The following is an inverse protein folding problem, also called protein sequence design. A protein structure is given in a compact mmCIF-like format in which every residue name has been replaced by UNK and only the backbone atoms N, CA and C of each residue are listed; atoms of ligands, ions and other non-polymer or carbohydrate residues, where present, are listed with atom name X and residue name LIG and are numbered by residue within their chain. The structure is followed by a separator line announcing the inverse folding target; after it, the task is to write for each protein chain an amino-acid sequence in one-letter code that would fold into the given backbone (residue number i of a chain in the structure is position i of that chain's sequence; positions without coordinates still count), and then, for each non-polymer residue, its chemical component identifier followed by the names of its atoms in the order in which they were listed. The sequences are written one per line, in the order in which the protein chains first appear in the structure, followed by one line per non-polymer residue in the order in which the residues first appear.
data_IF_769679715995
#
_entry.id   IF_769679715995
#
_cell.length_a   1.000
_cell.length_b   1.000
_cell.length_c   1.000
_cell.angle_alpha   90.00
_cell.angle_beta   90.00
_cell.angle_gamma   90.00
#
_symmetry.space_group_name_H-M   'P 1'
#
loop_
_entity.id
_entity.type
_entity.pdbx_description
1 polymer ?
#
# COMPACT_ATOMS: atom_id res chain seq x y z
N UNK A 1 -24.25 -31.62 -7.56
CA UNK A 1 -24.97 -31.45 -8.94
C UNK A 1 -24.68 -29.35 -9.56
N UNK A 2 -24.44 -28.89 -8.30
CA UNK A 2 -24.60 -28.13 -8.40
C UNK A 2 -22.89 -27.43 -9.59
N UNK A 3 -21.95 -28.12 -8.69
CA UNK A 3 -20.28 -27.67 -9.48
C UNK A 3 -20.52 -28.35 -11.52
N UNK A 4 -21.19 -29.19 -11.70
CA UNK A 4 -21.53 -29.22 -12.80
C UNK A 4 -22.10 -28.22 -13.80
N UNK A 5 -23.38 -27.53 -13.44
CA UNK A 5 -24.25 -26.85 -13.90
C UNK A 5 -23.05 -25.07 -14.04
N UNK A 6 -22.28 -25.06 -13.23
CA UNK A 6 -21.57 -23.80 -13.29
C UNK A 6 -20.65 -24.16 -14.10
N UNK A 7 -19.52 -25.05 -14.46
CA UNK A 7 -18.75 -25.70 -15.46
C UNK A 7 -19.16 -25.53 -17.16
N UNK A 8 -20.84 -26.03 -16.85
CA UNK A 8 -20.99 -26.16 -18.28
C UNK A 8 -21.63 -24.97 -19.07
N UNK A 9 -22.33 -24.15 -18.08
CA UNK A 9 -22.44 -22.53 -18.24
C UNK A 9 -20.95 -21.66 -18.69
N UNK A 10 -19.66 -21.80 -18.00
CA UNK A 10 -18.47 -21.39 -18.17
C UNK A 10 -18.08 -21.91 -19.62
N UNK A 11 -18.28 -23.30 -19.67
CA UNK A 11 -18.25 -23.80 -21.04
C UNK A 11 -18.70 -23.01 -22.56
N UNK A 12 -19.81 -23.32 -22.08
CA UNK A 12 -21.16 -22.03 -23.21
C UNK A 12 -20.73 -21.09 -23.18
N UNK A 13 -20.50 -19.95 -22.14
CA UNK A 13 -19.77 -18.48 -22.22
C UNK A 13 -18.93 -18.79 -22.96
N UNK A 14 -17.81 -19.23 -22.70
CA UNK A 14 -16.39 -19.04 -23.43
C UNK A 14 -16.71 -19.53 -24.91
N UNK A 15 -17.65 -20.76 -25.47
CA UNK A 15 -17.60 -20.55 -26.79
C UNK A 15 -18.48 -19.75 -27.46
N UNK A 16 -19.35 -18.52 -26.76
CA UNK A 16 -19.91 -17.69 -27.49
C UNK A 16 -19.22 -16.72 -27.28
N UNK A 17 -18.46 -15.99 -26.54
CA UNK A 17 -17.54 -14.64 -26.33
C UNK A 17 -16.04 -15.06 -25.86
N UNK A 18 -14.87 -14.97 -26.27
CA UNK A 18 -13.56 -15.02 -25.90
C UNK A 18 -13.29 -13.94 -24.98
N UNK A 19 -13.99 -13.10 -24.90
CA UNK A 19 -13.93 -11.82 -23.73
C UNK A 19 -14.09 -12.19 -22.30
N UNK A 20 -14.90 -13.39 -22.67
CA UNK A 20 -15.29 -14.18 -20.94
C UNK A 20 -14.09 -15.05 -20.45
N UNK A 21 -13.44 -15.26 -21.35
CA UNK A 21 -11.79 -16.41 -21.04
C UNK A 21 -11.26 -15.14 -20.64
N UNK A 22 -10.91 -13.82 -21.62
CA UNK A 22 -10.30 -13.26 -21.31
C UNK A 22 -10.09 -12.35 -20.03
N UNK A 23 -11.32 -11.65 -19.25
CA UNK A 23 -11.80 -11.37 -18.12
C UNK A 23 -11.60 -12.18 -16.78
N UNK A 24 -11.41 -13.29 -17.41
CA UNK A 24 -11.31 -14.79 -16.12
C UNK A 24 -9.80 -14.57 -15.92
N UNK A 25 -9.13 -14.91 -16.85
CA UNK A 25 -7.25 -14.63 -16.96
C UNK A 25 -7.13 -13.79 -16.56
N UNK A 26 -7.86 -12.16 -16.82
CA UNK A 26 -7.23 -11.45 -16.41
C UNK A 26 -7.54 -11.21 -15.02
N UNK A 27 -8.51 -11.56 -14.69
CA UNK A 27 -9.05 -11.57 -13.02
C UNK A 27 -7.77 -12.79 -12.33
N UNK A 28 -8.39 -13.54 -12.56
CA UNK A 28 -7.29 -14.99 -11.85
C UNK A 28 -5.79 -14.47 -11.76
N UNK A 29 -5.61 -13.64 -12.14
CA UNK A 29 -3.94 -13.01 -12.67
C UNK A 29 -3.84 -11.65 -11.54
N UNK A 30 -5.07 -11.30 -11.25
CA UNK A 30 -4.88 -9.98 -10.26
C UNK A 30 -5.14 -10.66 -8.73
N UNK A 31 -5.51 -11.95 -8.45
CA UNK A 31 -5.87 -13.01 -7.58
C UNK A 31 -4.31 -13.45 -7.49
N UNK A 32 -3.50 -13.95 -8.33
CA UNK A 32 -2.46 -14.59 -8.49
C UNK A 32 -1.10 -13.50 -7.54
N UNK A 33 -1.63 -12.33 -8.18
CA UNK A 33 -0.45 -11.47 -7.67
C UNK A 33 -0.49 -11.00 -6.28
N UNK A 34 -1.79 -10.85 -5.81
CA UNK A 34 -2.42 -10.90 -4.73
C UNK A 34 -1.18 -11.32 -3.83
N UNK A 35 -1.73 -13.20 -4.06
CA UNK A 35 -0.78 -14.28 -3.08
C UNK A 35 0.51 -14.35 -3.22
N UNK A 36 1.31 -13.48 -4.40
CA UNK A 36 2.69 -14.14 -4.62
C UNK A 36 3.44 -12.33 -4.02
N UNK A 37 2.64 -11.18 -4.07
CA UNK A 37 3.58 -9.82 -4.13
C UNK A 37 4.05 -9.63 -2.74
N UNK A 38 3.76 -10.54 -1.53
CA UNK A 38 4.86 -10.69 -0.34
C UNK A 38 5.39 -11.79 -0.45
N UNK A 39 5.51 -12.42 -1.32
CA UNK A 39 6.53 -13.83 -1.44
C UNK A 39 7.41 -13.80 -1.87
N UNK A 40 6.96 -13.26 -3.46
CA UNK A 40 8.23 -12.61 -4.54
C UNK A 40 7.58 -11.64 -5.47
N UNK A 41 7.58 -10.53 -4.91
CA UNK A 41 7.43 -9.25 -5.79
C UNK A 41 8.02 -9.54 -7.53
N UNK A 42 8.87 -9.67 -7.43
CA UNK A 42 9.16 -9.87 -9.11
C UNK A 42 8.66 -10.71 -10.22
N UNK A 43 8.26 -11.97 -9.50
CA UNK A 43 7.30 -13.26 -10.36
C UNK A 43 6.15 -12.30 -9.66
N UNK A 44 5.80 -12.15 -8.77
CA UNK A 44 4.09 -11.14 -8.84
C UNK A 44 3.83 -10.25 -10.03
N UNK A 45 5.24 -9.45 -9.92
CA UNK A 45 5.03 -8.04 -11.49
C UNK A 45 4.88 -8.56 -12.22
N UNK A 46 5.47 -10.05 -12.50
CA UNK A 46 5.44 -10.30 -14.12
C UNK A 46 3.94 -11.01 -14.44
N UNK A 47 3.49 -11.12 -13.10
CA UNK A 47 1.82 -11.89 -13.42
C UNK A 47 1.01 -10.64 -13.30
N UNK A 48 1.31 -9.66 -12.86
CA UNK A 48 0.81 -8.34 -12.72
C UNK A 48 0.46 -7.49 -14.17
N UNK A 49 1.96 -7.63 -14.94
CA UNK A 49 2.23 -7.13 -16.31
C UNK A 49 1.59 -8.06 -17.57
N UNK A 50 1.08 -9.33 -17.14
CA UNK A 50 0.17 -10.26 -18.22
C UNK A 50 -0.57 -9.51 -17.88
N UNK A 51 -1.63 -9.37 -16.73
CA UNK A 51 -2.80 -9.14 -16.31
C UNK A 51 -2.95 -7.62 -16.94
N UNK A 52 -2.28 -6.81 -16.94
CA UNK A 52 -2.04 -5.51 -17.47
C UNK A 52 -2.41 -5.55 -18.94
N UNK A 53 -1.59 -6.61 -19.40
CA UNK A 53 -1.74 -7.06 -21.12
C UNK A 53 -3.40 -7.50 -21.48
N UNK A 54 -3.88 -8.18 -20.95
CA UNK A 54 -5.09 -8.76 -20.91
C UNK A 54 -6.15 -7.46 -20.70
N UNK A 55 -5.69 -6.77 -19.85
CA UNK A 55 -6.97 -5.44 -19.53
C UNK A 55 -6.81 -4.35 -20.99
N UNK A 56 -6.46 -4.37 -21.83
CA UNK A 56 -6.40 -3.61 -23.09
C UNK A 56 -7.31 -3.78 -23.78
N UNK A 57 -7.71 -5.38 -24.36
CA UNK A 57 -8.86 -5.84 -25.14
C UNK A 57 -10.26 -5.41 -24.67
N UNK A 58 -10.16 -5.41 -22.81
CA UNK A 58 -11.45 -5.52 -22.02
C UNK A 58 -11.76 -4.01 -22.24
N UNK A 59 -10.91 -3.35 -22.29
CA UNK A 59 -10.82 -1.80 -22.57
C UNK A 59 -11.27 -1.36 -23.43
N UNK A 60 -10.96 -1.52 -24.58
CA UNK A 60 -11.69 -2.04 -26.19
C UNK A 60 -12.73 -2.14 -26.23
N UNK A 61 -12.94 -3.28 -26.08
CA UNK A 61 -14.72 -3.63 -25.99
C UNK A 61 -15.56 -2.73 -25.63
N UNK A 62 -15.08 -2.26 -24.48
CA UNK A 62 -16.48 -1.45 -23.40
C UNK A 62 -15.73 -0.16 -23.22
N UNK A 63 -15.30 0.69 -24.49
CA UNK A 63 -14.86 1.85 -24.70
C UNK A 63 -15.78 2.93 -24.10
N UNK A 64 -17.39 3.02 -24.93
CA UNK A 64 -18.42 3.46 -24.92
C UNK A 64 -18.54 3.44 -23.29
N UNK A 65 -18.80 2.15 -22.62
CA UNK A 65 -19.17 2.32 -21.16
C UNK A 65 -17.74 2.80 -20.31
N UNK A 66 -17.05 3.02 -20.35
CA UNK A 66 -15.58 3.07 -19.83
C UNK A 66 -15.79 5.02 -19.80
N UNK A 67 -15.55 5.38 -20.95
CA UNK A 67 -15.83 6.71 -21.04
C UNK A 67 -17.22 7.65 -20.57
N UNK A 68 -17.95 6.69 -20.74
CA UNK A 68 -19.74 7.16 -19.81
C UNK A 68 -19.62 7.15 -18.72
N UNK A 69 -18.44 6.63 -17.75
CA UNK A 69 -18.51 6.30 -16.04
C UNK A 69 -17.50 7.53 -15.72
N UNK A 70 -17.27 8.89 -15.99
CA UNK A 70 -16.04 9.65 -16.02
C UNK A 70 -15.44 9.12 -14.23
N UNK A 71 -16.72 9.38 -13.03
CA UNK A 71 -16.29 9.64 -12.07
C UNK A 71 -15.02 7.98 -11.67
N UNK A 72 -15.27 6.71 -12.39
CA UNK A 72 -14.58 5.63 -11.93
C UNK A 72 -13.17 5.90 -12.77
N UNK A 73 -12.83 7.42 -13.39
CA UNK A 73 -11.69 7.00 -14.24
C UNK A 73 -10.61 7.83 -13.44
N UNK A 74 -11.57 8.89 -12.69
CA UNK A 74 -10.40 9.59 -11.81
C UNK A 74 -9.37 9.46 -11.06
N UNK A 75 -9.48 8.02 -10.35
CA UNK A 75 -8.12 7.54 -9.87
C UNK A 75 -7.28 6.82 -11.15
N UNK A 76 -7.90 6.13 -12.32
CA UNK A 76 -7.01 5.46 -13.12
C UNK A 76 -6.33 6.51 -13.53
N UNK A 77 -6.73 7.61 -13.96
CA UNK A 77 -5.83 9.04 -14.64
C UNK A 77 -5.27 9.40 -14.16
N UNK A 78 -5.48 9.93 -12.66
CA UNK A 78 -4.25 10.21 -11.64
C UNK A 78 -2.67 9.26 -11.66
N UNK A 79 -2.97 7.74 -11.67
CA UNK A 79 -1.98 6.59 -11.61
C UNK A 79 -1.69 6.83 -12.82
N UNK A 80 -2.09 7.20 -13.78
CA UNK A 80 -1.32 6.93 -14.97
C UNK A 80 -1.05 8.43 -15.06
N UNK A 81 -1.02 9.39 -14.81
CA UNK A 81 -0.37 10.83 -14.61
C UNK A 81 1.17 10.89 -13.64
N UNK A 82 0.62 10.44 -12.54
CA UNK A 82 1.75 10.50 -11.63
C UNK A 82 3.23 9.14 -11.95
N UNK A 83 2.19 7.91 -12.74
CA UNK A 83 3.29 7.45 -13.39
C UNK A 83 4.32 8.28 -14.40
N UNK A 84 3.32 8.40 -15.30
CA UNK A 84 4.29 9.37 -16.35
C UNK A 84 5.42 10.42 -16.17
N UNK A 85 4.66 10.99 -14.54
CA UNK A 85 6.04 12.13 -14.20
C UNK A 85 6.88 11.40 -13.93
N UNK A 86 7.11 10.32 -12.96
CA UNK A 86 8.30 9.28 -12.95
C UNK A 86 9.24 9.07 -13.69
N UNK A 87 8.44 7.89 -15.23
CA UNK A 87 9.52 8.50 -16.08
C UNK A 87 9.66 8.91 -16.89
N UNK A 88 8.81 10.36 -17.63
CA UNK A 88 9.19 11.54 -17.86
C UNK A 88 10.32 12.48 -16.99
N UNK A 89 10.72 12.39 -15.31
CA UNK A 89 11.55 12.95 -14.71
C UNK A 89 12.77 11.94 -14.80
N UNK A 90 12.74 10.75 -14.74
CA UNK A 90 14.00 9.89 -15.21
C UNK A 90 14.19 10.09 -16.74
N UNK A 91 13.72 10.17 -17.41
CA UNK A 91 14.14 10.30 -19.16
C UNK A 91 15.00 12.01 -19.17
N UNK A 92 14.27 13.04 -18.71
CA UNK A 92 14.47 14.37 -18.98
C UNK A 92 16.19 14.52 -17.65
N UNK A 93 16.69 13.85 -16.32
CA UNK A 93 17.00 13.83 -15.56
C UNK A 93 18.43 13.03 -15.44
N UNK A 94 18.31 11.98 -15.92
CA UNK A 94 19.66 10.44 -15.38
C UNK A 94 20.67 10.91 -16.46
N UNK A 95 21.76 10.91 -16.12
CA UNK A 95 22.82 11.60 -16.55
C UNK A 95 23.84 10.04 -17.00
N UNK A 96 24.41 10.26 -18.47
CA UNK A 96 24.96 8.82 -18.67
C UNK A 96 25.92 8.48 -17.55
N UNK A 97 26.34 7.50 -17.32
CA UNK A 97 27.46 6.98 -16.22
C UNK A 97 27.65 6.83 -14.76
N UNK A 98 25.80 7.81 -14.40
CA UNK A 98 25.16 8.20 -12.69
C UNK A 98 25.53 6.67 -12.22
N UNK A 99 26.29 7.13 -10.89
CA UNK A 99 26.73 6.53 -9.75
C UNK A 99 24.82 6.29 -9.40
N UNK A 100 24.00 6.74 -9.73
CA UNK A 100 22.17 6.70 -8.90
C UNK A 100 21.53 5.73 -9.88
N UNK A 101 22.10 4.76 -10.91
CA UNK A 101 21.84 4.17 -11.58
C UNK A 101 20.57 3.18 -11.15
N UNK A 102 20.38 2.70 -9.55
CA UNK A 102 19.69 2.00 -8.78
C UNK A 102 18.65 2.55 -8.86
N UNK A 103 18.84 4.08 -8.13
CA UNK A 103 18.26 4.56 -7.94
C UNK A 103 16.84 5.96 -8.82
N UNK A 104 17.73 5.77 -10.14
CA UNK A 104 16.76 5.98 -11.14
C UNK A 104 16.09 4.44 -11.57
N UNK A 105 16.43 3.83 -11.93
CA UNK A 105 15.80 2.15 -12.12
C UNK A 105 14.59 2.28 -10.84
N UNK A 106 14.50 2.25 -9.95
CA UNK A 106 13.48 2.43 -8.69
C UNK A 106 12.29 3.41 -8.99
N UNK A 107 13.25 4.45 -9.29
CA UNK A 107 11.57 5.76 -9.99
C UNK A 107 10.62 4.87 -11.06
N UNK A 108 12.05 4.54 -11.92
CA UNK A 108 11.33 4.33 -13.35
C UNK A 108 10.48 2.82 -13.41
N UNK A 109 10.81 2.10 -12.55
CA UNK A 109 9.60 0.97 -12.01
C UNK A 109 8.68 1.05 -11.17
N UNK A 110 8.68 2.03 -10.30
CA UNK A 110 7.51 2.68 -9.44
C UNK A 110 6.27 3.24 -10.40
N UNK A 111 6.82 4.43 -11.50
CA UNK A 111 6.01 5.09 -12.45
C UNK A 111 5.91 3.76 -13.37
N UNK A 112 6.37 2.98 -13.97
CA UNK A 112 5.73 1.37 -14.83
C UNK A 112 4.41 0.98 -13.83
N UNK A 113 4.55 0.74 -12.62
CA UNK A 113 3.77 -0.39 -11.77
C UNK A 113 2.40 0.61 -11.93
N UNK A 114 2.11 2.03 -11.81
CA UNK A 114 1.05 2.85 -11.86
C UNK A 114 0.57 3.12 -13.02
N UNK A 115 1.03 3.35 -13.94
CA UNK A 115 1.13 3.09 -15.75
C UNK A 115 0.25 1.74 -15.98
N UNK A 116 0.57 0.46 -15.52
CA UNK A 116 -0.02 -0.90 -15.11
C UNK A 116 -1.76 -0.91 -14.56
N UNK A 117 -1.22 -0.24 -13.15
CA UNK A 117 -2.27 0.17 -12.52
C UNK A 117 -3.27 0.69 -13.01
N UNK A 118 -3.35 1.94 -13.63
CA UNK A 118 -4.16 2.48 -14.39
C UNK A 118 -4.74 1.78 -15.21
N UNK A 119 -4.20 1.10 -16.20
CA UNK A 119 -5.14 0.12 -17.10
C UNK A 119 -5.62 -1.09 -16.26
N UNK A 120 -4.92 -1.65 -15.36
CA UNK A 120 -5.75 -2.46 -14.57
C UNK A 120 -7.27 -2.23 -13.71
N UNK A 121 -7.13 -0.90 -13.13
CA UNK A 121 -8.28 -0.03 -12.98
C UNK A 121 -9.36 0.12 -13.72
N UNK A 122 -8.69 0.49 -14.82
CA UNK A 122 -9.85 1.01 -15.84
C UNK A 122 -10.75 -0.22 -16.33
N UNK A 123 -9.67 -1.49 -16.58
CA UNK A 123 -9.79 -2.50 -16.92
C UNK A 123 -11.23 -3.27 -16.02
N UNK A 124 -10.85 -2.90 -14.66
CA UNK A 124 -11.90 -3.31 -13.77
C UNK A 124 -13.24 -3.05 -13.66
N UNK A 125 -13.28 -1.45 -14.07
CA UNK A 125 -14.68 -0.42 -14.22
C UNK A 125 -15.63 -1.26 -15.52
N UNK A 126 -14.99 -1.91 -16.32
CA UNK A 126 -15.52 -2.48 -17.73
C UNK A 126 -16.76 -3.56 -17.57
N UNK A 127 -17.02 -3.89 -16.30
CA UNK A 127 -17.46 -4.88 -15.89
C UNK A 127 -18.55 -4.64 -14.57
N UNK A 128 -19.82 -4.98 -14.37
CA UNK A 128 -20.97 -4.62 -13.45
C UNK A 128 -20.10 -5.47 -12.43
N UNK A 129 -20.12 -5.55 -11.10
CA UNK A 129 -20.05 -6.53 -9.35
C UNK A 129 -21.07 -6.87 -9.90
N UNK A 130 -19.96 -9.05 -10.12
CA UNK A 130 -21.02 -10.02 -9.91
C UNK A 130 -20.90 -10.22 -8.00
N UNK A 131 -22.08 -11.15 -7.99
CA UNK A 131 -22.21 -11.79 -6.54
C UNK A 131 -20.93 -12.92 -6.58
N UNK A 132 -20.86 -13.42 -7.19
CA UNK A 132 -20.00 -14.91 -7.45
C UNK A 132 -18.48 -14.39 -7.95
N UNK A 133 -18.35 -12.86 -8.53
CA UNK A 133 -16.91 -12.37 -8.29
C UNK A 133 -16.54 -11.84 -7.01
N UNK A 134 -17.49 -11.33 -5.96
CA UNK A 134 -16.88 -10.79 -4.76
C UNK A 134 -16.68 -11.87 -3.55
N UNK A 135 -17.47 -13.00 -3.60
CA UNK A 135 -17.17 -14.11 -3.00
C UNK A 135 -15.90 -14.87 -3.20
N UNK A 136 -15.49 -15.12 -4.55
CA UNK A 136 -14.20 -15.53 -4.94
C UNK A 136 -13.24 -14.69 -4.50
N UNK A 137 -13.19 -13.53 -4.80
CA UNK A 137 -12.63 -12.11 -3.74
C UNK A 137 -12.18 -12.35 -2.57
N UNK A 138 -12.88 -12.74 -1.61
CA UNK A 138 -13.52 -12.79 -0.24
C UNK A 138 -12.88 -14.07 0.14
N UNK A 139 -13.24 -15.21 -0.29
CA UNK A 139 -12.61 -16.12 0.06
C UNK A 139 -10.75 -15.89 0.00
N UNK A 140 -10.23 -16.04 -1.71
CA UNK A 140 -9.19 -15.99 -1.75
C UNK A 140 -8.02 -14.81 -1.39
N UNK A 141 -8.45 -13.63 -0.39
CA UNK A 141 -8.14 -12.80 0.23
C UNK A 141 -8.02 -13.31 1.50
N UNK A 142 -8.93 -13.85 2.08
CA UNK A 142 -8.77 -14.86 3.45
C UNK A 142 -7.75 -15.80 3.30
N UNK A 143 -7.76 -16.50 2.52
CA UNK A 143 -6.67 -17.96 2.13
C UNK A 143 -5.49 -17.38 1.37
N UNK A 144 -5.05 -15.72 0.98
CA UNK A 144 -4.06 -15.43 1.01
C UNK A 144 -3.44 -14.95 2.02
N UNK A 145 -4.62 -13.94 2.96
CA UNK A 145 -3.62 -13.43 4.33
C UNK A 145 -3.33 -14.74 5.42
N UNK A 146 -4.30 -15.34 5.42
CA UNK A 146 -3.38 -17.03 6.44
C UNK A 146 -1.94 -17.71 5.75
N UNK A 147 -2.16 -17.72 4.75
CA UNK A 147 -0.97 -18.03 3.89
C UNK A 147 0.61 -17.18 4.41
N UNK A 148 -0.19 -15.95 4.32
CA UNK A 148 1.07 -14.82 4.78
C UNK A 148 1.64 -15.10 5.88
N UNK A 149 0.09 -15.41 6.90
CA UNK A 149 0.45 -15.15 8.48
C UNK A 149 1.51 -16.48 8.49
N UNK A 150 1.03 -17.30 7.95
CA UNK A 150 1.90 -18.62 8.34
C UNK A 150 3.24 -18.55 7.87
N UNK A 151 3.72 -18.03 6.93
CA UNK A 151 4.60 -17.46 6.29
C UNK A 151 5.60 -16.72 6.84
N UNK A 152 5.12 -15.77 7.32
CA UNK A 152 5.29 -15.14 8.37
C UNK A 152 6.26 -15.51 9.60
N UNK A 153 5.40 -16.79 10.29
CA UNK A 153 5.60 -17.62 11.28
C UNK A 153 6.34 -18.26 11.55
N UNK A 154 6.93 -18.91 9.96
CA UNK A 154 7.81 -19.61 9.61
C UNK A 154 8.79 -18.71 9.59
N UNK A 155 9.29 -17.83 9.13
CA UNK A 155 10.81 -16.90 9.57
C UNK A 155 10.91 -16.24 10.77
N UNK A 156 9.75 -16.60 11.20
CA UNK A 156 10.10 -15.88 12.66
C UNK A 156 10.49 -17.36 13.42
N UNK A 157 10.19 -18.11 13.62
CA UNK A 157 10.18 -19.32 14.09
C UNK A 157 11.58 -20.18 14.13
N UNK A 158 12.22 -19.89 12.63
CA UNK A 158 13.49 -19.92 11.96
C UNK A 158 14.70 -19.02 12.57
N UNK A 159 14.29 -17.59 13.25
CA UNK A 159 15.27 -16.69 13.38
C UNK A 159 16.13 -17.17 14.41
N UNK A 160 16.86 -17.23 14.67
CA UNK A 160 18.00 -17.67 15.79
C UNK A 160 17.74 -16.62 17.01
N UNK A 161 16.92 -15.09 16.88
CA UNK A 161 16.63 -14.25 18.05
C UNK A 161 15.54 -13.78 17.65
N UNK A 162 14.42 -13.71 17.89
CA UNK A 162 12.79 -12.92 17.79
C UNK A 162 13.31 -11.30 17.91
N UNK A 163 14.17 -11.17 19.09
CA UNK A 163 14.10 -9.75 19.61
C UNK A 163 15.11 -8.83 18.33
N UNK A 164 15.34 -9.52 17.77
CA UNK A 164 16.87 -8.99 16.89
C UNK A 164 16.35 -9.50 15.02
N UNK A 165 15.77 -10.39 14.68
CA UNK A 165 15.53 -10.64 13.33
C UNK A 165 14.08 -10.09 13.11
N UNK A 166 14.25 -9.21 12.37
CA UNK A 166 13.32 -8.01 11.46
C UNK A 166 12.75 -9.29 10.14
N UNK A 167 11.20 -9.99 10.11
CA UNK A 167 10.64 -10.67 9.42
C UNK A 167 10.73 -9.60 8.14
N UNK A 168 11.20 -9.85 6.71
CA UNK A 168 11.16 -9.65 5.85
C UNK A 168 10.04 -10.06 4.68
N UNK A 169 9.94 -11.13 5.02
CA UNK A 169 8.96 -11.88 3.72
C UNK A 169 9.91 -11.86 2.15
N UNK A 170 9.16 -11.58 1.39
CA UNK A 170 9.98 -11.64 -0.07
C UNK A 170 10.81 -10.17 -0.39
N UNK A 171 10.77 -8.89 0.55
CA UNK A 171 11.02 -8.05 0.29
C UNK A 171 12.67 -7.93 0.70
N UNK A 172 13.30 -7.22 0.07
CA UNK A 172 14.76 -6.16 0.48
C UNK A 172 14.20 -5.61 1.72
N UNK A 173 13.41 -5.36 2.63
CA UNK A 173 13.05 -4.43 3.27
C UNK A 173 12.16 -4.92 4.63
N UNK A 174 12.39 -5.40 5.45
CA UNK A 174 10.98 -5.41 6.36
C UNK A 174 10.01 -4.37 6.57
N UNK A 175 10.28 -2.80 6.10
CA UNK A 175 9.47 -1.92 6.41
C UNK A 175 8.49 -2.13 5.18
N UNK A 176 8.97 -2.37 3.75
CA UNK A 176 7.95 -2.89 2.89
C UNK A 176 7.22 -3.85 3.35
N UNK A 177 7.85 -5.16 3.48
CA UNK A 177 6.85 -5.98 4.09
C UNK A 177 5.78 -5.79 4.87
N UNK A 178 5.58 -4.89 6.05
CA UNK A 178 5.12 -4.25 7.22
C UNK A 178 3.76 -3.65 6.13
N UNK A 179 4.06 -2.85 5.68
CA UNK A 179 3.56 -1.94 4.82
C UNK A 179 2.16 -3.00 3.70
N UNK A 180 2.76 -3.67 3.45
CA UNK A 180 2.06 -4.89 2.48
C UNK A 180 1.54 -5.62 3.17
N UNK A 181 1.84 -6.34 4.09
CA UNK A 181 0.87 -6.70 5.05
C UNK A 181 -0.30 -6.42 5.81
N UNK A 182 -0.31 -4.61 6.27
CA UNK A 182 -1.14 -3.86 6.71
C UNK A 182 -2.27 -3.92 5.36
N UNK A 183 -1.98 -4.12 4.14
CA UNK A 183 -2.80 -3.85 3.08
C UNK A 183 -3.55 -5.12 2.65
N UNK A 184 -2.75 -6.08 3.11
CA UNK A 184 -3.15 -8.17 2.68
C UNK A 184 -4.55 -7.66 4.55
N UNK A 185 -3.90 -7.01 5.56
CA UNK A 185 -4.90 -7.31 6.56
C UNK A 185 -6.05 -6.56 6.51
N UNK A 186 -5.96 -5.60 6.32
CA UNK A 186 -7.11 -4.72 5.70
C UNK A 186 -7.97 -5.39 5.03
N UNK A 187 -7.56 -6.03 4.18
CA UNK A 187 -8.66 -6.61 2.88
C UNK A 187 -9.06 -7.63 3.61
N UNK A 188 -8.65 -8.14 4.32
CA UNK A 188 -8.64 -9.60 5.18
C UNK A 188 -10.01 -9.10 6.10
N UNK A 189 -9.73 -7.91 6.66
CA UNK A 189 -10.97 -7.52 7.64
C UNK A 189 -12.21 -7.42 6.77
N UNK A 190 -12.27 -6.86 5.98
CA UNK A 190 -13.51 -6.58 5.47
C UNK A 190 -13.93 -7.22 4.79
N UNK A 191 -13.29 -8.47 4.33
CA UNK A 191 -13.83 -9.97 4.00
C UNK A 191 -14.35 -10.69 4.78
N UNK A 192 -14.04 -10.58 6.28
CA UNK A 192 -14.52 -11.40 7.48
C UNK A 192 -15.61 -9.96 7.81
N UNK A 193 -16.12 -9.33 7.55
CA UNK A 193 -17.37 -8.68 7.91
C UNK A 193 -18.16 -8.36 7.03
N UNK A 194 -17.81 -8.96 6.09
CA UNK A 194 -18.60 -9.18 4.67
C UNK A 194 -19.15 -10.33 5.15
N UNK A 195 -18.74 -11.12 5.69
CA UNK A 195 -19.40 -12.86 5.90
C UNK A 195 -20.11 -13.06 6.85
N UNK A 196 -20.40 -12.00 7.61
CA UNK A 196 -21.77 -11.61 7.85
C UNK A 196 -22.54 -13.27 9.06
N UNK A 197 -21.63 -13.53 9.60
CA UNK A 197 -21.46 -14.91 10.33
C UNK A 197 -22.21 -14.29 11.66
N UNK A 198 -22.60 -14.84 12.80
CA UNK A 198 -23.30 -15.00 13.85
C UNK A 198 -21.75 -14.48 14.64
N UNK A 199 -20.56 -15.11 14.56
CA UNK A 199 -19.29 -14.51 15.09
C UNK A 199 -18.38 -13.71 14.56
N UNK A 200 -19.01 -12.84 13.52
CA UNK A 200 -17.89 -12.20 12.24
C UNK A 200 -17.45 -11.42 13.38
N UNK A 201 -17.44 -10.91 14.77
CA UNK A 201 -17.06 -9.47 15.53
C UNK A 201 -15.89 -10.39 16.18
N UNK A 202 -16.19 -11.69 16.59
CA UNK A 202 -15.15 -12.21 17.27
C UNK A 202 -13.77 -13.21 16.17
N UNK A 203 -14.13 -13.25 15.18
CA UNK A 203 -13.97 -13.54 13.78
C UNK A 203 -12.86 -12.25 13.53
N UNK A 204 -13.11 -11.38 13.56
CA UNK A 204 -12.66 -10.25 13.15
C UNK A 204 -11.26 -9.54 14.23
N UNK A 205 -11.93 -9.28 15.29
CA UNK A 205 -11.19 -9.37 16.84
C UNK A 205 -9.72 -10.26 16.84
N UNK A 206 -10.24 -11.50 16.19
CA UNK A 206 -9.03 -13.05 16.21
C UNK A 206 -8.04 -12.75 15.29
N UNK A 207 -8.77 -12.03 14.04
CA UNK A 207 -7.45 -11.73 12.99
C UNK A 207 -6.63 -10.40 13.38
N UNK A 208 -7.86 -9.21 13.96
CA UNK A 208 -6.73 -8.11 14.44
C UNK A 208 -5.89 -8.66 15.11
N UNK A 209 -5.89 -9.44 16.51
CA UNK A 209 -4.62 -10.01 17.01
C UNK A 209 -3.84 -10.54 16.49
N UNK A 210 -3.88 -11.68 15.19
CA UNK A 210 -3.12 -12.87 14.48
C UNK A 210 -2.20 -11.71 13.61
N UNK A 211 -2.72 -10.46 13.31
CA UNK A 211 -2.23 -9.85 11.99
C UNK A 211 -1.13 -8.31 12.98
N UNK A 212 -1.83 -8.37 14.08
CA UNK A 212 -1.31 -7.52 14.52
C UNK A 212 0.26 -7.90 15.60
N UNK A 213 -0.04 -9.19 15.84
CA UNK A 213 0.99 -10.10 15.98
C UNK A 213 2.45 -10.03 14.78
N UNK A 214 1.83 -10.76 13.51
CA UNK A 214 2.64 -11.03 12.99
C UNK A 214 3.69 -9.31 12.16
N UNK A 215 2.71 -8.44 12.13
CA UNK A 215 3.10 -6.80 12.35
C UNK A 215 4.03 -6.87 13.29
N UNK A 216 4.32 -7.09 14.47
CA UNK A 216 5.35 -6.88 15.07
C UNK A 216 6.37 -7.51 15.06
N UNK A 217 6.18 -8.76 14.08
CA UNK A 217 7.61 -9.62 13.53
C UNK A 217 8.22 -8.55 12.89
N UNK A 218 8.16 -8.01 11.73
CA UNK A 218 8.63 -7.05 11.04
C UNK A 218 9.22 -6.16 11.63
N UNK A 219 9.25 -5.80 12.93
CA UNK A 219 9.58 -4.47 14.03
C UNK A 219 9.30 -3.32 13.30
N UNK A 220 8.41 -2.43 12.03
CA UNK A 220 8.18 -1.52 11.51
C UNK A 220 7.45 -0.86 12.34
N UNK A 221 8.08 0.14 13.21
CA UNK A 221 7.28 1.15 14.22
C UNK A 221 6.04 2.04 13.37
N UNK A 222 6.17 2.09 12.60
CA UNK A 222 4.93 3.14 11.00
C UNK A 222 3.96 2.13 11.48
N UNK A 223 4.05 0.48 11.07
CA UNK A 223 2.84 -0.33 10.89
C UNK A 223 2.22 -0.88 12.12
N UNK A 224 3.23 -0.99 13.06
CA UNK A 224 2.71 -1.24 14.52
C UNK A 224 1.87 -0.33 14.82
N UNK A 225 1.95 0.92 14.64
CA UNK A 225 1.22 1.60 15.45
C UNK A 225 -0.18 2.53 14.60
N UNK A 226 0.05 2.49 12.98
CA UNK A 226 -1.32 3.12 12.46
C UNK A 226 -1.74 1.71 12.24
N UNK A 227 -1.47 0.48 11.97
CA UNK A 227 -2.24 -0.61 11.48
C UNK A 227 -3.50 -0.87 12.32
N UNK A 228 -3.50 -0.76 13.49
CA UNK A 228 -4.47 -1.01 14.84
C UNK A 228 -5.16 0.27 14.59
N UNK A 229 -5.33 1.45 14.23
CA UNK A 229 -5.72 3.10 14.18
C UNK A 229 -6.74 2.45 12.90
N UNK A 230 -6.34 1.97 11.73
CA UNK A 230 -7.18 1.77 10.10
C UNK A 230 -8.07 0.75 10.90
N UNK A 231 -7.34 -0.30 11.41
CA UNK A 231 -8.06 -1.76 11.60
C UNK A 231 -9.58 -1.13 12.24
N UNK A 232 -9.34 -0.34 13.46
CA UNK A 232 -10.25 0.20 14.25
C UNK A 232 -11.32 1.22 13.84
N UNK A 233 -10.64 2.01 12.88
CA UNK A 233 -11.25 2.65 12.15
C UNK A 233 -12.28 2.23 11.13
N UNK A 234 -11.52 1.39 10.31
CA UNK A 234 -12.79 0.13 9.45
C UNK A 234 -13.79 -0.23 9.82
N UNK A 235 -13.20 -0.87 11.08
CA UNK A 235 -14.54 -1.41 11.87
C UNK A 235 -15.72 -0.12 12.07
N UNK A 236 -15.36 0.92 12.70
CA UNK A 236 -15.93 1.93 13.29
C UNK A 236 -17.16 2.56 12.18
N UNK A 237 -16.14 2.31 10.80
CA UNK A 237 -17.34 3.25 9.89
C UNK A 237 -18.20 2.16 9.08
N UNK A 238 -17.55 1.45 9.41
CA UNK A 238 -18.63 -0.22 9.02
C UNK A 238 -19.77 -0.49 10.08
N UNK A 239 -19.54 -0.31 11.05
CA UNK A 239 -20.57 -0.49 12.23
C UNK A 239 -21.48 0.80 13.04
N UNK A 240 -21.15 1.89 12.13
CA UNK A 240 -21.49 3.45 12.79
C UNK A 240 -22.70 3.52 13.19
N UNK A 241 -23.42 2.64 12.74
CA UNK A 241 -25.24 3.06 13.18
C UNK A 241 -25.03 2.21 14.48
N UNK A 242 -24.28 1.35 14.87
CA UNK A 242 -24.85 0.00 16.12
C UNK A 242 -23.96 0.84 17.23
N UNK A 243 -24.48 2.04 17.92
CA UNK A 243 -23.26 2.50 19.04
C UNK A 243 -22.84 1.28 19.92
N UNK A 244 -24.12 0.22 20.68
CA UNK A 244 -23.83 -0.51 21.48
C UNK A 244 -22.75 -1.59 21.46
N UNK A 245 -22.63 -2.14 19.90
CA UNK A 245 -21.66 -2.82 19.12
C UNK A 245 -20.20 -2.22 19.20
N UNK A 246 -20.04 -1.22 18.53
CA UNK A 246 -19.08 -0.14 18.38
C UNK A 246 -18.65 0.02 20.02
N UNK A 247 -19.32 0.23 21.23
CA UNK A 247 -18.68 0.41 22.52
C UNK A 247 -18.35 -0.71 23.22
N UNK A 248 -18.91 -1.92 22.70
CA UNK A 248 -18.28 -3.44 23.24
C UNK A 248 -17.22 -3.75 22.50
N UNK A 249 -16.80 -3.44 20.97
CA UNK A 249 -15.66 -3.83 20.20
C UNK A 249 -14.44 -2.90 20.61
N UNK A 250 -15.30 -1.18 20.60
CA UNK A 250 -13.81 -0.62 21.26
C UNK A 250 -13.30 -0.83 22.42
N UNK A 251 -13.98 -1.45 24.15
CA UNK A 251 -13.71 -1.97 25.11
C UNK A 251 -13.03 -3.41 24.85
N UNK A 252 -13.10 -4.03 23.88
CA UNK A 252 -12.51 -5.26 23.77
C UNK A 252 -11.33 -4.67 22.62
N UNK A 253 -10.85 -4.08 21.99
CA UNK A 253 -9.55 -3.53 21.57
C UNK A 253 -8.68 -3.07 22.31
N UNK A 254 -9.15 -2.16 23.33
CA UNK A 254 -8.54 -1.64 24.23
C UNK A 254 -7.84 -2.69 25.34
N UNK A 255 -9.01 -3.89 25.60
CA UNK A 255 -8.44 -4.83 26.32
C UNK A 255 -7.69 -5.84 25.15
N UNK A 256 -8.07 -6.36 24.70
CA UNK A 256 -6.64 -6.63 23.72
C UNK A 256 -5.68 -6.06 23.37
N UNK A 257 -5.27 -5.03 23.21
CA UNK A 257 -4.43 -4.14 22.81
C UNK A 257 -3.41 -3.80 23.93
N UNK A 258 -4.06 -3.60 25.25
CA UNK A 258 -3.43 -3.86 26.13
C UNK A 258 -2.55 -5.12 26.71
N UNK A 259 -3.66 -6.52 26.46
CA UNK A 259 -2.71 -7.42 26.64
C UNK A 259 -1.82 -7.61 25.96
N UNK A 260 -1.80 -7.58 24.52
CA UNK A 260 -0.99 -7.34 23.62
C UNK A 260 0.78 -6.79 24.06
N UNK A 261 0.35 -5.26 24.98
CA UNK A 261 1.26 -4.73 25.50
C UNK A 261 2.50 -5.66 26.38
N UNK A 262 1.69 -6.70 27.19
CA UNK A 262 2.59 -7.67 27.78
C UNK A 262 3.60 -8.58 27.41
N UNK A 263 3.97 -9.42 26.23
CA UNK A 263 4.61 -9.80 25.39
C UNK A 263 5.35 -8.90 24.81
N UNK A 264 4.77 -7.56 24.82
CA UNK A 264 5.86 -6.33 24.05
C UNK A 264 6.82 -5.65 24.22
N UNK A 265 6.78 -5.41 25.45
CA UNK A 265 6.81 -4.61 27.09
C UNK A 265 8.35 -4.31 26.53
N UNK A 266 9.39 -5.04 26.58
CA UNK A 266 10.74 -5.04 26.37
C UNK A 266 11.23 -4.67 24.94
N UNK A 267 10.41 -4.97 23.93
CA UNK A 267 10.50 -3.91 23.05
C UNK A 267 10.09 -2.69 22.71
N UNK A 268 8.56 -2.23 23.41
CA UNK A 268 8.54 -0.97 23.13
C UNK A 268 9.18 -0.18 24.59
N UNK A 269 9.72 -0.69 25.48
CA UNK A 269 10.38 0.36 26.23
C UNK A 269 11.97 0.55 25.75
N UNK A 270 12.61 -0.74 25.00
CA UNK A 270 13.98 -0.20 24.47
C UNK A 270 13.70 1.06 23.46
N UNK A 271 12.59 0.57 22.55
CA UNK A 271 12.50 1.73 21.40
C UNK A 271 12.06 2.98 22.19
N UNK A 272 11.06 2.86 23.65
CA UNK A 272 10.97 4.44 23.62
C UNK A 272 12.01 5.23 24.55
N UNK A 273 13.10 4.16 24.29
CA UNK A 273 14.67 4.82 25.23
C UNK A 273 15.23 5.11 24.46
N UNK A 274 15.30 4.26 23.35
CA UNK A 274 15.96 5.31 22.17
C UNK A 274 15.85 5.99 21.65
N UNK A 275 14.18 6.07 21.50
CA UNK A 275 13.57 7.46 20.65
C UNK A 275 13.84 8.59 21.47
N UNK A 276 13.90 8.73 23.24
CA UNK A 276 14.05 9.78 23.62
C UNK A 276 15.64 10.25 24.23
N UNK A 277 17.20 8.98 23.92
CA UNK A 277 18.12 9.45 23.12
C UNK A 277 18.62 10.05 21.86
N UNK A 278 17.75 9.89 21.31
CA UNK A 278 17.81 10.71 19.64
C UNK A 278 17.40 11.54 20.23
N UNK A 279 16.00 11.83 20.34
CA UNK A 279 15.34 12.84 20.07
C UNK A 279 16.74 14.08 21.16
N UNK A 280 17.05 13.96 22.48
CA UNK A 280 18.15 14.34 23.24
C UNK A 280 19.21 14.74 22.71
N UNK A 281 20.00 13.92 21.76
CA UNK A 281 20.93 13.70 20.94
C UNK A 281 20.58 15.00 19.62
N UNK A 282 19.68 15.04 19.30
CA UNK A 282 18.80 15.81 18.72
C UNK A 282 19.33 17.52 18.65
N UNK A 283 18.38 17.45 20.08
CA UNK A 283 19.06 19.03 20.67
C UNK A 283 19.65 19.32 20.87
N UNK A 284 21.03 18.13 21.02
CA UNK A 284 22.26 19.28 21.31
C UNK A 284 23.32 18.91 20.04
N UNK A 285 22.40 19.46 18.72
CA UNK A 285 22.72 19.74 17.52
C UNK A 285 23.44 18.08 16.97
N UNK A 286 23.25 17.26 17.42
CA UNK A 286 23.47 15.70 16.75
C UNK A 286 22.49 14.91 15.85
N UNK A 287 22.15 15.26 14.78
CA UNK A 287 21.60 14.67 13.77
C UNK A 287 22.00 13.24 13.55
N UNK A 288 23.08 12.36 13.56
CA UNK A 288 23.70 11.11 13.27
C UNK A 288 22.74 10.20 13.87
N UNK A 289 21.31 10.14 14.29
CA UNK A 289 20.63 9.31 14.98
C UNK A 289 19.54 8.59 14.24
N UNK A 290 18.83 7.73 14.36
CA UNK A 290 17.47 7.37 13.54
C UNK A 290 16.89 8.50 13.29
N UNK A 291 16.64 9.11 14.22
CA UNK A 291 15.29 10.07 14.05
C UNK A 291 15.89 11.36 13.75
N UNK A 292 17.18 11.81 13.89
CA UNK A 292 17.76 12.90 13.97
C UNK A 292 17.91 12.97 12.47
N UNK A 293 18.37 11.66 11.72
CA UNK A 293 18.60 11.38 10.31
C UNK A 293 17.38 11.89 9.82
N UNK A 294 15.96 11.42 9.92
CA UNK A 294 15.14 11.83 9.24
C UNK A 294 14.40 12.90 9.45
N UNK A 295 15.05 13.97 10.39
CA UNK A 295 14.67 15.71 10.21
C UNK A 295 15.51 15.80 9.71
N UNK A 296 16.56 15.84 9.77
CA UNK A 296 17.95 15.99 8.66
C UNK A 296 17.22 16.06 7.40
N UNK A 297 16.99 14.63 6.79
CA UNK A 297 16.51 14.52 5.44
C UNK A 297 15.70 15.10 5.10
N UNK A 298 14.33 15.70 6.23
CA UNK A 298 13.31 16.70 5.89
C UNK A 298 13.89 18.41 5.35
N UNK A 299 14.44 18.27 6.34
CA UNK A 299 15.33 20.17 6.23
C UNK A 299 15.94 20.25 4.85
N UNK A 300 17.14 18.98 4.40
CA UNK A 300 17.78 19.10 3.30
C UNK A 300 17.19 18.56 1.94
N UNK A 301 15.68 18.22 1.99
CA UNK A 301 15.13 17.88 1.20
C UNK A 301 14.49 19.30 0.71
N UNK A 302 13.59 20.17 1.32
CA UNK A 302 12.87 21.36 1.68
C UNK A 302 13.73 22.29 0.84
N UNK A 303 15.28 22.72 1.52
CA UNK A 303 16.15 23.31 1.27
C UNK A 303 16.60 23.02 -0.30
N UNK A 304 16.88 21.79 -0.84
CA UNK A 304 17.04 21.11 -2.42
C UNK A 304 16.02 21.60 -3.10
N UNK A 305 14.45 21.33 -2.39
CA UNK A 305 13.84 21.65 -3.67
C UNK A 305 13.20 23.41 -3.67
N UNK A 306 13.54 24.02 -2.95
CA UNK A 306 13.33 25.06 -2.98
C UNK A 306 14.56 26.08 -3.77
N UNK A 307 15.59 25.18 -4.08
CA UNK A 307 16.82 25.79 -4.82
C UNK A 307 15.97 25.46 -6.42
N UNK A 308 15.59 24.48 -6.54
CA UNK A 308 14.98 23.79 -8.28
C UNK A 308 13.86 23.36 -7.85
N UNK A 309 12.69 24.89 -7.87
CA UNK A 309 11.00 24.76 -7.85
C UNK A 309 10.64 23.47 -9.37
N UNK A 310 11.40 23.54 -10.34
CA UNK A 310 10.81 22.22 -11.51
C UNK A 310 12.01 21.07 -11.57
N UNK A 311 12.38 20.38 -10.35
CA UNK A 311 12.75 19.40 -9.93
C UNK A 311 14.69 19.32 -10.53
N UNK A 312 15.09 18.64 -10.20
CA UNK A 312 16.54 18.36 -10.29
C UNK A 312 17.08 16.93 -11.04
N UNK A 313 18.06 16.56 -10.73
CA UNK A 313 18.66 15.25 -10.76
C UNK A 313 19.14 14.66 -9.88
N UNK A 314 19.58 13.40 -9.30
CA UNK A 314 19.84 12.77 -7.94
C UNK A 314 21.37 13.33 -7.94
N UNK A 315 21.93 13.30 -8.61
CA UNK A 315 23.49 13.80 -8.39
C UNK A 315 23.43 15.74 -8.19
N UNK A 316 22.74 16.28 -8.76
CA UNK A 316 22.09 17.51 -8.25
C UNK A 316 22.12 17.73 -6.67
N UNK A 317 20.77 16.90 -6.60
CA UNK A 317 20.25 16.85 -5.27
C UNK A 317 21.18 16.51 -4.44
N UNK A 318 22.76 15.35 -4.94
CA UNK A 318 23.45 14.70 -3.96
C UNK A 318 24.66 16.17 -3.26
N UNK A 319 24.73 16.59 -4.48
CA UNK A 319 25.64 17.70 -4.10
C UNK A 319 25.25 18.40 -3.27
N UNK A 320 23.79 19.00 -3.17
CA UNK A 320 23.20 19.78 -2.83
C UNK A 320 23.03 19.68 -1.37
N UNK A 321 22.92 19.05 -0.69
CA UNK A 321 22.54 17.94 0.59
C UNK A 321 24.09 18.05 1.01
N UNK A 322 25.22 17.64 0.40
CA UNK A 322 26.52 17.71 0.98
C UNK A 322 27.24 19.08 1.05
N UNK A 323 26.91 19.69 0.59
CA UNK A 323 26.64 21.34 0.69
C UNK A 323 26.15 21.82 2.00
N UNK A 324 24.79 21.41 1.84
CA UNK A 324 23.98 22.16 3.16
C UNK A 324 24.54 21.48 4.31
N UNK A 325 24.56 20.22 4.37
CA UNK A 325 25.36 19.66 5.49
C UNK A 325 26.96 19.57 5.92
N UNK A 326 27.51 20.35 5.22
CA UNK A 326 28.39 21.14 5.57
C UNK A 326 29.04 22.30 6.22
N UNK A 327 27.47 23.51 5.68
CA UNK A 327 27.08 24.78 6.10
C UNK A 327 26.48 24.23 8.01
N UNK A 328 25.84 23.24 7.95
CA UNK A 328 24.74 22.94 9.15
C UNK A 328 25.33 21.39 9.89
N UNK A 329 25.59 21.42 10.70
CA UNK A 329 25.60 20.05 11.92
C UNK A 329 24.71 19.68 12.27
N UNK A 330 23.23 20.18 12.20
CA UNK A 330 21.98 19.51 12.35
C UNK A 330 21.43 18.65 10.91
N UNK A 331 22.46 19.19 10.06
CA UNK A 331 22.08 18.30 8.70
C UNK A 331 22.73 16.92 8.34
N UNK A 332 23.92 16.74 8.71
CA UNK A 332 24.59 15.84 8.36
C UNK A 332 24.56 14.59 8.46
N UNK A 333 23.44 14.50 9.93
CA UNK A 333 22.73 13.06 9.36
C UNK A 333 21.97 12.73 8.41
N UNK A 334 21.95 13.31 7.49
CA UNK A 334 20.97 12.93 5.89
C UNK A 334 22.36 12.77 4.99
N UNK A 335 23.73 12.69 5.24
CA UNK A 335 25.16 12.76 4.65
C UNK A 335 24.50 10.84 4.68
N UNK A 336 24.32 10.01 5.35
CA UNK A 336 24.04 8.82 5.21
C UNK A 336 23.08 7.99 4.48
N UNK A 337 22.57 9.04 3.81
CA UNK A 337 20.77 8.23 2.88
C UNK A 337 20.76 9.21 1.98
N UNK A 338 21.38 10.23 1.43
CA UNK A 338 21.90 11.04 0.21
C UNK A 338 21.31 10.03 -0.61
N UNK A 339 22.49 8.83 -0.91
CA UNK A 339 22.48 7.90 -1.87
C UNK A 339 21.18 7.39 -2.20
N UNK A 340 20.30 6.84 -1.62
CA UNK A 340 18.78 6.20 -1.83
C UNK A 340 17.17 7.19 -2.09
N UNK A 341 16.97 7.73 -0.49
CA UNK A 341 15.50 8.40 -0.86
C UNK A 341 15.81 9.05 0.48
N UNK A 342 14.95 10.04 0.57
CA UNK A 342 14.33 11.14 2.21
C UNK A 342 13.49 10.32 2.93
N UNK A 343 12.62 9.45 2.81
CA UNK A 343 12.14 8.80 3.98
C UNK A 343 10.95 9.21 4.07
N UNK A 344 10.18 9.98 3.37
CA UNK A 344 9.10 10.82 3.00
C UNK A 344 8.71 11.11 1.30
N UNK A 345 7.81 10.74 0.94
CA UNK A 345 7.31 10.88 -0.35
C UNK A 345 6.97 12.16 -0.91
N UNK A 346 6.26 13.26 -0.09
CA UNK A 346 6.00 14.51 -0.38
C UNK A 346 7.19 14.95 -0.65
N UNK A 347 8.72 14.83 0.57
CA UNK A 347 9.76 16.12 0.24
C UNK A 347 10.95 14.99 -0.64
N UNK A 348 11.07 13.93 -0.95
CA UNK A 348 11.26 13.01 -1.88
C UNK A 348 10.76 13.67 -3.05
N UNK A 349 9.94 13.59 -3.46
CA UNK A 349 9.10 14.43 -4.69
C UNK A 349 9.08 15.70 -4.96
N UNK A 350 8.92 16.47 -3.82
CA UNK A 350 9.11 17.70 -4.07
C UNK A 350 10.89 17.82 -4.13
N UNK A 351 11.97 17.42 -3.78
CA UNK A 351 13.37 17.79 -3.74
C UNK A 351 14.30 17.01 -5.84
N UNK A 352 12.94 16.54 -5.82
CA UNK A 352 13.37 15.64 -7.44
C UNK A 352 13.07 16.11 -8.11
N UNK A 353 11.28 16.44 -8.15
CA UNK A 353 10.32 16.59 -9.59
C UNK A 353 9.70 18.34 -8.80
N UNK A 354 10.23 19.05 -8.01
CA UNK A 354 9.16 20.12 -7.59
C UNK A 354 8.33 20.51 -7.33
N UNK A 355 7.51 21.50 -7.04
CA UNK A 355 6.32 21.66 -7.56
C UNK A 355 5.21 20.86 -8.47
N UNK A 356 5.55 20.80 -9.71
CA UNK A 356 4.73 19.71 -10.14
C UNK A 356 4.83 18.68 -10.01
N UNK A 357 5.76 17.83 -9.15
CA UNK A 357 5.64 16.57 -9.01
C UNK A 357 4.60 16.56 -7.43
N UNK A 358 4.97 17.11 -6.63
CA UNK A 358 3.85 17.60 -5.26
C UNK A 358 2.66 17.79 -5.76
N UNK A 359 2.31 18.32 -6.60
CA UNK A 359 1.23 18.94 -7.22
C UNK A 359 0.13 17.56 -7.93
N UNK A 360 0.78 16.74 -8.49
CA UNK A 360 0.33 15.62 -8.84
C UNK A 360 0.65 14.65 -8.13
N UNK A 361 1.26 14.61 -7.21
CA UNK A 361 0.96 13.35 -5.81
C UNK A 361 0.04 13.91 -5.18
N UNK A 362 -0.64 15.07 -4.40
CA UNK A 362 -1.55 15.31 -4.01
C UNK A 362 -2.96 15.22 -4.57
N UNK A 363 -3.09 15.40 -6.14
CA UNK A 363 -4.06 15.19 -6.74
C UNK A 363 -4.46 13.88 -6.53
N UNK A 364 -3.00 12.90 -6.92
CA UNK A 364 -3.22 11.46 -6.37
C UNK A 364 -4.23 10.93 -5.15
N UNK A 365 -3.44 11.37 -4.19
CA UNK A 365 -4.30 11.01 -2.90
C UNK A 365 -5.47 11.52 -2.62
N UNK A 366 -5.69 12.97 -3.26
CA UNK A 366 -6.87 13.03 -3.46
C UNK A 366 -8.25 12.72 -4.45
N UNK A 367 -7.63 12.00 -5.54
CA UNK A 367 -8.34 11.20 -6.35
C UNK A 367 -8.57 9.78 -5.52
N UNK A 368 -7.65 9.26 -4.81
CA UNK A 368 -7.83 7.60 -3.70
C UNK A 368 -9.00 7.87 -2.37
N UNK A 369 -9.08 9.36 -2.12
CA UNK A 369 -10.11 9.41 -1.06
C UNK A 369 -11.54 9.84 -1.47
N UNK A 370 -11.54 10.85 -2.86
CA UNK A 370 -12.28 10.87 -3.67
C UNK A 370 -13.82 9.51 -4.09
N UNK A 371 -12.57 8.65 -4.76
CA UNK A 371 -13.08 8.00 -5.06
C UNK A 371 -13.79 6.93 -4.04
N UNK A 372 -12.71 6.80 -2.94
CA UNK A 372 -13.78 6.31 -1.73
C UNK A 372 -14.86 6.79 -1.18
N UNK A 373 -15.17 7.98 -1.29
CA UNK A 373 -16.01 8.79 -0.93
C UNK A 373 -17.58 8.58 -1.70
N UNK A 374 -17.01 8.90 -2.70
CA UNK A 374 -18.29 8.78 -3.78
C UNK A 374 -18.64 7.37 -3.80
N UNK A 375 -18.00 5.90 -3.93
CA UNK A 375 -18.54 4.88 -3.98
C UNK A 375 -19.12 4.46 -2.34
N UNK A 376 -18.74 5.50 -1.42
CA UNK A 376 -19.31 5.10 0.13
C UNK A 376 -18.77 3.84 0.26
N UNK A 377 -17.18 3.90 -0.02
CA UNK A 377 -16.72 2.13 0.60
C UNK A 377 -15.82 2.89 1.69
N UNK A 378 -15.84 2.39 2.76
CA UNK A 378 -14.41 2.16 4.08
C UNK A 378 -13.48 1.75 3.84
N UNK A 379 -13.24 0.27 3.03
CA UNK A 379 -12.30 -0.02 2.80
C UNK A 379 -11.35 0.74 1.35
N UNK A 380 -11.89 1.33 0.51
CA UNK A 380 -11.31 2.34 -0.10
C UNK A 380 -10.46 3.34 0.46
N UNK A 381 -10.95 3.95 1.64
CA UNK A 381 -10.82 5.25 2.10
C UNK A 381 -9.59 4.73 3.44
N UNK A 382 -10.11 3.87 3.61
CA UNK A 382 -8.86 3.09 5.04
C UNK A 382 -7.70 2.62 4.35
N UNK A 383 -7.76 2.26 2.54
CA UNK A 383 -6.25 1.92 2.23
C UNK A 383 -5.92 3.33 1.72
N UNK A 384 -6.67 3.82 1.02
CA UNK A 384 -6.14 5.81 0.92
C UNK A 384 -5.73 6.06 2.27
N UNK A 385 -5.98 6.02 3.26
CA UNK A 385 -5.38 6.73 4.58
C UNK A 385 -4.02 5.96 4.59
N UNK A 386 -3.74 4.04 4.42
CA UNK A 386 -2.57 3.55 4.78
C UNK A 386 -1.65 4.39 4.00
N UNK A 387 -2.03 4.25 2.13
CA UNK A 387 -1.22 4.98 1.55
C UNK A 387 -0.72 6.56 2.01
N UNK A 388 -1.07 7.07 2.29
CA UNK A 388 -0.71 8.53 2.35
C UNK A 388 -0.03 8.49 3.71
N UNK A 389 -0.83 8.14 4.66
CA UNK A 389 0.10 7.60 5.76
C UNK A 389 1.66 7.31 5.98
N UNK A 390 1.76 5.82 5.22
CA UNK A 390 2.84 5.50 4.65
C UNK A 390 3.92 6.45 4.44
N UNK A 391 3.25 6.28 2.97
CA UNK A 391 4.09 7.74 2.03
C UNK A 391 4.85 9.19 2.46
N UNK A 392 3.52 9.24 4.05
CA UNK A 392 4.46 10.67 4.65
C UNK A 392 5.25 9.87 5.68
N UNK A 393 5.52 8.83 6.27
CA UNK A 393 6.67 8.63 6.89
C UNK A 393 8.00 7.29 5.99
N UNK A 394 7.08 7.50 4.73
CA UNK A 394 8.84 6.51 4.34
C UNK A 394 8.12 6.86 2.44
N UNK A 395 8.65 6.30 1.86
CA UNK A 395 8.76 6.00 0.24
C UNK A 395 8.05 4.65 0.12
N UNK A 396 6.31 4.90 -0.63
CA UNK A 396 5.61 3.92 -0.26
C UNK A 396 5.40 3.37 -2.18
N UNK A 397 5.36 4.69 -2.99
CA UNK A 397 5.18 4.54 -4.20
C UNK A 397 6.79 4.72 -5.13
N UNK A 398 8.03 4.46 -4.69
CA UNK A 398 9.08 4.28 -5.09
C UNK A 398 9.36 2.94 -5.41
N UNK A 399 9.54 1.60 -4.65
CA UNK A 399 9.89 0.75 -5.06
C UNK A 399 8.92 0.05 -5.65
N UNK A 400 9.90 -1.40 -6.70
CA UNK A 400 8.73 -1.92 -7.37
C UNK A 400 7.39 -2.89 -6.37
N UNK A 401 7.91 -3.34 -5.15
CA UNK A 401 7.16 -3.84 -4.78
C UNK A 401 5.96 -3.40 -3.61
N UNK A 402 6.62 -2.21 -3.30
CA UNK A 402 5.73 -1.19 -2.25
C UNK A 402 4.43 -1.01 -2.95
N UNK A 403 5.48 -0.16 -4.48
CA UNK A 403 4.59 0.23 -4.95
C UNK A 403 3.02 -0.52 -5.79
N UNK A 404 4.15 -1.70 -6.03
CA UNK A 404 2.73 -3.07 -6.78
C UNK A 404 1.66 -3.21 -5.45
N UNK A 405 2.23 -3.29 -4.07
CA UNK A 405 1.55 -4.05 -3.31
C UNK A 405 0.25 -3.21 -2.65
N UNK A 406 0.36 -1.59 -3.20
CA UNK A 406 -0.36 -0.51 -2.88
C UNK A 406 -1.16 -0.10 -3.76
N UNK A 407 -1.04 -0.67 -5.21
CA UNK A 407 -1.84 -0.10 -6.40
C UNK A 407 -2.73 -1.46 -6.17
N UNK A 408 -2.16 -2.61 -5.77
CA UNK A 408 -2.86 -4.14 -6.33
C UNK A 408 -4.03 -4.20 -5.17
N UNK A 409 -3.54 -3.32 -3.62
CA UNK A 409 -4.77 -3.24 -2.69
C UNK A 409 -5.72 -2.17 -3.20
N UNK A 410 -5.85 -1.16 -4.04
CA UNK A 410 -6.62 -0.57 -4.11
C UNK A 410 -7.38 -1.42 -5.54
N UNK A 411 -6.71 -1.88 -6.06
CA UNK A 411 -7.36 -2.69 -7.36
C UNK A 411 -8.73 -3.73 -6.08
N UNK A 412 -7.97 -4.88 -5.49
CA UNK A 412 -9.03 -5.78 -4.80
C UNK A 412 -9.24 -5.05 -4.06
N UNK A 413 -9.55 -3.55 -3.53
CA UNK A 413 -10.25 -3.30 -2.59
C UNK A 413 -11.53 -2.52 -3.52
N UNK A 414 -11.71 -2.15 -4.71
CA UNK A 414 -12.51 -1.82 -5.31
C UNK A 414 -13.31 -3.09 -6.20
N UNK A 415 -13.28 -4.00 -6.00
CA UNK A 415 -13.60 -5.92 -6.17
C UNK A 415 -14.43 -5.45 -5.46
N UNK A 416 -13.88 -5.21 -3.68
CA UNK A 416 -14.56 -5.84 -2.76
C UNK A 416 -15.92 -4.91 -2.19
N UNK A 417 -15.18 -3.22 -2.66
CA UNK A 417 -16.13 -2.35 -2.37
C UNK A 417 -17.44 -2.62 -2.76
N UNK A 418 -17.49 -3.07 -4.23
CA UNK A 418 -18.76 -3.13 -5.07
C UNK A 418 -19.72 -4.05 -4.56
N UNK A 419 -19.89 -4.48 -3.30
CA UNK A 419 -21.15 -4.86 -2.64
C UNK A 419 -21.97 -4.07 -2.29
N UNK A 420 -22.90 -3.63 -3.10
CA UNK A 420 -24.11 -2.43 -2.32
C UNK A 420 -24.43 -3.37 -0.94
N UNK A 421 -23.60 -2.31 0.10
CA UNK A 421 -24.41 -1.81 1.57
C UNK A 421 -25.72 -1.78 1.78
N UNK A 422 -26.34 -3.10 1.39
CA UNK A 422 -27.63 -3.24 1.39
C UNK A 422 -28.02 -2.82 2.66
N UNK A 423 -27.77 -1.81 3.17
CA UNK A 423 -28.76 -1.00 3.96
C UNK A 423 -29.78 -0.47 3.74
N UNK A 424 -30.45 -1.01 2.36
CA UNK A 424 -31.69 -1.39 1.73
C UNK A 424 -32.41 -2.16 1.99
N UNK A 425 -32.43 -2.87 2.98
CA UNK A 425 -33.02 -4.18 3.62
C UNK A 425 -33.61 -3.92 4.98
N UNK A 426 -33.45 -3.03 5.57
CA UNK A 426 -33.65 -2.35 7.03
C UNK A 426 -34.34 -0.70 6.91
N UNK A 427 -35.15 -0.58 5.82
CA UNK A 427 -36.11 0.53 6.39
C UNK A 427 -37.52 0.26 5.95
#
# INVERSE_FOLDING_TARGET
MLRQHMFSRFVCSIKNNPFDFIYVLFYAGILATLAMVLVNPDEALKVFIFSTALSLPLIGKNIKHVCSNKQNLVLPVMLLLFGLLQIIWVEVFKQSGSAFTGAYRSYQNGGKVMIFAALVMTALTTREPCANKTRITSLWTILTAIGLYLFAGYEAAGAPDIMTYRVALGFEHPTGAAYGLTFIALLASQTILNLRLKHTVSLYLLHFLLSLAVMVTTQTRAAILIYPILSIGLFFIHYRHNRRMLLRALLAFVILGGLATIPLKSVIEVRYQNLMADLHSYSQNNSNTSIGARFAMQQVGIEAGNAHLWGQSLEQRDAEIKAFALQNVTMQGALAYVDVHLHNEVIDTFSLKGIPGVVVLLLLYTAMFLIAYWQRSPLLFVISGAIAIYGLSDLLLYAKGEALSSVLALCVAAVLSSNPTRERCHG
#
